data_IF_270798630752
#
_entry.id   IF_270798630752
#
_cell.length_a   1.000
_cell.length_b   1.000
_cell.length_c   1.000
_cell.angle_alpha   90.00
_cell.angle_beta   90.00
_cell.angle_gamma   90.00
#
_symmetry.space_group_name_H-M   'P 1'
#
loop_
_entity.id
_entity.type
_entity.pdbx_description
1 polymer ?
#
# COMPACT_ATOMS: atom_id res chain seq x y z
N UNK A 1 -16.51 10.82 34.83
CA UNK A 1 -16.17 10.02 34.55
C UNK A 1 -16.27 9.41 32.97
N UNK A 2 -15.25 9.80 32.03
CA UNK A 2 -14.94 9.14 31.10
C UNK A 2 -14.89 8.00 30.74
N UNK A 3 -16.06 6.63 30.83
CA UNK A 3 -15.69 5.52 30.64
C UNK A 3 -15.09 4.89 29.40
N UNK A 4 -13.55 4.45 29.31
CA UNK A 4 -12.87 4.36 27.86
C UNK A 4 -14.11 3.11 27.73
N UNK A 5 -14.03 3.10 26.12
CA UNK A 5 -14.84 1.53 25.65
C UNK A 5 -13.84 1.12 24.64
N UNK A 6 -12.89 0.16 25.53
CA UNK A 6 -12.32 -0.89 25.27
C UNK A 6 -12.82 -2.32 25.72
N UNK A 7 -12.56 -3.66 24.58
CA UNK A 7 -13.05 -4.65 25.09
C UNK A 7 -14.09 -5.09 24.64
N UNK A 8 -14.64 -6.21 23.67
CA UNK A 8 -15.57 -6.78 23.36
C UNK A 8 -17.20 -6.86 23.51
N UNK A 9 -17.09 -6.66 21.85
CA UNK A 9 -19.19 -7.29 21.69
C UNK A 9 -19.80 -7.16 22.31
N UNK A 10 -20.55 -6.01 21.85
CA UNK A 10 -22.24 -5.80 21.77
C UNK A 10 -22.48 -4.92 20.87
N UNK A 11 -23.36 -4.83 20.72
CA UNK A 11 -24.10 -4.93 19.31
C UNK A 11 -25.05 -3.59 18.96
N UNK A 12 -24.19 -2.22 20.07
CA UNK A 12 -25.42 -1.00 19.67
C UNK A 12 -24.42 0.07 20.27
N UNK A 13 -24.11 0.18 19.07
CA UNK A 13 -23.28 1.21 18.24
C UNK A 13 -24.11 2.10 17.69
N UNK A 14 -24.71 3.53 17.89
CA UNK A 14 -25.59 4.30 17.20
C UNK A 14 -25.04 4.92 16.14
N UNK A 15 -26.07 4.83 14.98
CA UNK A 15 -25.25 4.96 13.39
C UNK A 15 -24.42 7.22 13.11
N UNK A 16 -25.33 7.20 14.56
CA UNK A 16 -24.69 8.85 14.46
C UNK A 16 -23.41 9.31 15.47
N UNK A 17 -22.58 8.52 15.64
CA UNK A 17 -21.73 8.27 16.66
C UNK A 17 -20.25 7.99 16.02
N UNK A 18 -20.42 7.43 14.79
CA UNK A 18 -19.47 7.16 13.71
C UNK A 18 -19.08 8.22 12.38
N UNK A 19 -20.18 9.62 12.46
CA UNK A 19 -20.24 10.78 11.62
C UNK A 19 -19.74 11.73 12.52
N UNK A 20 -19.14 11.72 13.20
CA UNK A 20 -18.66 12.70 14.69
C UNK A 20 -17.20 13.10 14.70
N UNK A 21 -16.37 12.11 14.21
CA UNK A 21 -15.47 11.59 14.49
C UNK A 21 -14.31 12.90 13.18
N UNK A 22 -15.05 13.28 12.44
CA UNK A 22 -14.66 13.76 11.49
C UNK A 22 -14.54 15.54 10.88
N UNK A 23 -14.67 16.16 12.17
CA UNK A 23 -14.82 17.78 11.68
C UNK A 23 -14.92 18.08 12.99
N UNK A 24 -13.89 18.43 13.55
CA UNK A 24 -13.63 18.70 15.02
C UNK A 24 -12.08 19.02 15.48
N UNK A 25 -11.21 19.19 14.08
CA UNK A 25 -9.54 19.06 15.09
C UNK A 25 -8.81 19.78 13.78
N UNK A 26 -9.33 20.97 13.18
CA UNK A 26 -8.64 21.72 12.17
C UNK A 26 -7.93 23.10 13.09
N UNK A 27 -6.82 23.89 13.71
CA UNK A 27 -6.32 24.75 13.60
C UNK A 27 -6.24 24.94 15.21
N UNK A 28 -4.92 24.09 15.82
CA UNK A 28 -4.31 24.75 16.66
C UNK A 28 -2.42 24.94 15.73
N UNK A 29 -2.47 26.44 15.36
CA UNK A 29 -0.93 26.46 14.73
C UNK A 29 0.10 26.43 15.89
N UNK A 30 0.55 25.51 15.87
CA UNK A 30 2.27 25.24 16.58
C UNK A 30 3.35 25.31 15.74
N UNK A 31 3.25 26.63 16.21
CA UNK A 31 4.51 27.30 15.38
C UNK A 31 5.68 26.62 15.78
N UNK A 32 7.05 25.02 15.19
CA UNK A 32 7.80 24.79 15.99
C UNK A 32 8.78 25.50 15.59
N UNK A 33 9.36 26.51 16.56
CA UNK A 33 10.90 27.19 16.78
C UNK A 33 11.46 26.11 16.99
N UNK A 34 11.68 25.72 15.79
CA UNK A 34 13.51 25.10 15.20
C UNK A 34 14.25 25.57 15.97
N UNK A 35 14.65 25.71 16.96
CA UNK A 35 16.40 25.99 17.76
C UNK A 35 16.86 25.39 17.08
N UNK A 36 17.41 25.32 15.94
CA UNK A 36 19.34 25.11 15.07
C UNK A 36 19.98 24.73 16.60
N UNK A 37 19.99 23.95 17.45
CA UNK A 37 21.19 23.63 18.36
C UNK A 37 22.02 23.22 17.17
N UNK A 38 23.43 23.85 16.50
CA UNK A 38 24.50 23.23 16.33
C UNK A 38 25.65 23.00 17.20
N UNK A 39 25.01 21.51 17.67
CA UNK A 39 25.92 21.00 18.94
C UNK A 39 27.56 20.57 18.10
N UNK A 40 28.33 21.35 18.45
CA UNK A 40 29.40 21.19 17.76
C UNK A 40 30.11 20.05 18.74
N UNK A 41 30.21 18.75 18.65
CA UNK A 41 30.51 17.41 19.03
C UNK A 41 31.84 16.97 18.65
N UNK A 42 33.02 16.95 18.99
CA UNK A 42 33.89 16.60 17.99
C UNK A 42 34.11 15.36 17.73
N UNK A 43 34.03 15.75 16.07
CA UNK A 43 33.52 14.86 15.22
C UNK A 43 34.32 13.75 15.46
N UNK A 44 32.96 12.64 15.58
CA UNK A 44 33.65 11.23 15.82
C UNK A 44 34.40 10.53 14.52
N UNK A 45 35.37 9.92 14.74
CA UNK A 45 35.85 9.42 13.85
C UNK A 45 35.17 8.56 13.01
N UNK A 46 34.71 9.37 11.51
CA UNK A 46 34.18 8.79 10.36
C UNK A 46 34.48 7.20 10.08
N UNK A 47 33.83 5.87 10.36
CA UNK A 47 34.17 4.63 10.61
C UNK A 47 34.61 4.32 9.51
N UNK A 48 35.01 4.78 8.18
CA UNK A 48 36.22 4.93 7.46
C UNK A 48 36.65 6.69 6.72
N UNK A 49 37.82 7.03 7.12
CA UNK A 49 38.17 7.86 6.24
C UNK A 49 38.28 8.41 5.23
N UNK A 50 38.97 7.15 4.66
CA UNK A 50 39.17 7.29 2.90
C UNK A 50 38.03 7.27 1.77
N UNK A 51 37.02 7.37 2.66
CA UNK A 51 35.82 7.60 1.53
C UNK A 51 35.73 9.46 1.52
N UNK A 52 35.96 10.08 2.36
CA UNK A 52 36.37 11.41 2.91
C UNK A 52 37.47 12.25 1.91
N UNK A 53 37.17 12.35 0.48
CA UNK A 53 37.90 13.24 -0.14
C UNK A 53 38.23 12.58 -1.71
N UNK A 54 37.80 11.32 -1.39
CA UNK A 54 37.43 11.04 -3.39
C UNK A 54 36.89 11.41 -4.13
N UNK A 55 37.31 12.23 -5.15
CA UNK A 55 37.16 13.27 -5.86
C UNK A 55 35.95 12.93 -6.70
N UNK A 56 34.58 13.12 -6.44
CA UNK A 56 33.89 12.81 -7.25
C UNK A 56 33.24 13.95 -8.14
N UNK A 57 33.20 13.62 -9.79
CA UNK A 57 32.65 14.19 -10.76
C UNK A 57 31.38 15.08 -9.47
N UNK A 58 31.09 16.77 -9.73
CA UNK A 58 29.97 17.40 -8.91
C UNK A 58 28.79 16.95 -9.60
N UNK A 59 27.82 16.24 -8.84
CA UNK A 59 26.44 15.94 -9.25
C UNK A 59 25.80 17.13 -9.70
N UNK A 60 25.69 17.45 -11.25
CA UNK A 60 24.98 18.15 -11.75
C UNK A 60 23.50 18.36 -11.92
N UNK A 61 22.59 19.59 -12.21
CA UNK A 61 21.03 19.61 -12.67
C UNK A 61 20.82 18.49 -13.24
N UNK A 62 21.46 17.90 -14.66
CA UNK A 62 21.42 17.08 -15.86
C UNK A 62 21.07 15.82 -14.99
N UNK A 63 22.10 15.64 -14.21
CA UNK A 63 21.74 14.17 -13.39
C UNK A 63 20.79 13.77 -12.66
N UNK A 64 19.56 14.37 -12.41
CA UNK A 64 18.80 14.87 -11.88
C UNK A 64 17.51 15.03 -12.46
N UNK A 65 17.27 15.64 -13.87
CA UNK A 65 16.37 15.59 -14.95
C UNK A 65 15.45 14.77 -14.80
N UNK A 66 14.23 15.03 -15.03
CA UNK A 66 13.20 14.08 -14.54
C UNK A 66 12.79 13.07 -15.45
N UNK A 67 13.37 13.02 -16.94
CA UNK A 67 13.59 12.26 -18.14
C UNK A 67 14.66 11.02 -17.56
N UNK A 68 15.39 11.59 -16.90
CA UNK A 68 17.01 10.68 -17.02
C UNK A 68 16.44 9.58 -15.38
N UNK A 69 15.57 10.13 -14.01
CA UNK A 69 14.97 9.22 -13.38
C UNK A 69 14.44 8.47 -13.91
N UNK A 70 13.19 8.86 -14.71
CA UNK A 70 12.17 8.07 -15.02
C UNK A 70 12.90 6.70 -16.12
N UNK A 71 13.64 6.85 -16.52
CA UNK A 71 14.38 5.95 -17.53
C UNK A 71 15.37 4.81 -16.72
N UNK A 72 15.72 5.78 -15.45
CA UNK A 72 16.80 4.58 -14.28
C UNK A 72 16.34 4.14 -13.62
N UNK A 73 14.54 4.46 -13.45
CA UNK A 73 13.95 4.16 -12.25
C UNK A 73 13.04 2.57 -13.39
N UNK A 74 13.44 2.65 -14.54
CA UNK A 74 12.48 1.56 -14.88
C UNK A 74 13.80 0.22 -15.66
N UNK A 75 14.98 0.70 -15.17
CA UNK A 75 16.22 0.18 -15.34
C UNK A 75 17.04 -0.75 -14.15
N UNK A 76 16.81 -1.92 -13.95
CA UNK A 76 17.65 -2.73 -13.06
C UNK A 76 18.89 -2.40 -13.41
N UNK A 77 19.70 -2.33 -11.65
CA UNK A 77 21.40 -2.39 -12.09
C UNK A 77 21.53 -3.80 -11.54
N UNK A 78 22.47 -4.26 -12.62
CA UNK A 78 23.13 -5.08 -12.92
C UNK A 78 23.99 -5.79 -11.93
N UNK A 79 24.77 -5.46 -11.07
CA UNK A 79 25.43 -5.90 -9.98
C UNK A 79 24.51 -6.83 -8.66
N UNK A 80 23.56 -6.91 -9.26
CA UNK A 80 22.82 -8.08 -8.22
C UNK A 80 22.19 -7.57 -7.37
N UNK A 81 21.92 -6.10 -6.59
CA UNK A 81 21.26 -5.52 -5.08
C UNK A 81 19.84 -5.81 -5.53
N UNK A 82 19.16 -6.02 -6.44
CA UNK A 82 17.83 -5.91 -6.93
C UNK A 82 17.47 -4.37 -7.78
N UNK A 83 18.05 -3.27 -7.08
CA UNK A 83 17.58 -1.80 -7.30
C UNK A 83 17.68 -1.75 -8.73
N UNK A 84 17.40 -0.34 -8.69
CA UNK A 84 16.74 0.06 -10.21
C UNK A 84 17.98 1.08 -9.79
N UNK A 85 18.84 1.71 -11.13
CA UNK A 85 19.62 2.67 -11.09
C UNK A 85 19.71 3.81 -10.32
N UNK A 86 18.75 4.47 -10.29
CA UNK A 86 18.66 5.77 -9.90
C UNK A 86 18.61 5.62 -8.28
N UNK A 87 17.79 4.53 -7.64
CA UNK A 87 18.22 4.70 -6.69
C UNK A 87 18.75 3.52 -5.98
N UNK A 88 20.26 2.52 -6.38
CA UNK A 88 20.91 2.43 -6.21
C UNK A 88 22.08 3.46 -6.42
N UNK A 89 22.06 4.09 -7.01
CA UNK A 89 23.16 5.35 -7.35
C UNK A 89 23.27 6.40 -6.00
N UNK A 90 21.80 6.83 -5.89
CA UNK A 90 21.53 7.47 -4.87
C UNK A 90 21.71 6.90 -3.34
N UNK A 91 21.37 5.74 -3.09
CA UNK A 91 21.35 4.92 -2.02
C UNK A 91 22.78 4.57 -1.44
N UNK A 92 23.30 3.66 -2.49
CA UNK A 92 24.52 2.88 -2.09
C UNK A 92 25.53 3.79 -2.93
N UNK A 93 26.66 4.48 -1.97
CA UNK A 93 27.32 5.22 -2.52
C UNK A 93 28.96 4.56 -2.35
N UNK A 94 28.82 3.18 -2.20
CA UNK A 94 29.47 2.14 -2.41
C UNK A 94 29.85 1.25 -3.52
N UNK A 95 28.79 1.65 -4.29
CA UNK A 95 28.25 1.12 -5.45
C UNK A 95 29.29 1.30 -6.64
N UNK A 96 30.15 0.63 -7.56
CA UNK A 96 30.70 1.16 -8.67
C UNK A 96 29.81 0.90 -10.09
N UNK A 97 28.78 0.22 -10.39
CA UNK A 97 27.85 -0.49 -11.09
C UNK A 97 27.09 0.74 -11.52
N UNK A 98 26.31 1.21 -10.17
CA UNK A 98 25.17 2.21 -10.76
C UNK A 98 25.59 3.14 -11.38
N UNK A 99 26.39 3.85 -10.72
CA UNK A 99 26.77 4.84 -11.63
C UNK A 99 27.69 5.00 -12.98
N UNK A 100 28.00 4.23 -13.29
CA UNK A 100 28.68 3.49 -14.41
C UNK A 100 27.11 3.17 -15.80
N UNK A 101 26.38 2.56 -15.12
CA UNK A 101 24.71 2.31 -15.84
C UNK A 101 24.73 3.77 -16.27
N UNK A 102 24.62 4.90 -15.11
CA UNK A 102 23.86 6.62 -15.38
C UNK A 102 24.67 7.01 -15.95
N UNK A 103 25.95 6.76 -16.24
CA UNK A 103 26.69 7.53 -17.32
C UNK A 103 26.71 7.26 -18.55
N UNK A 104 26.22 5.69 -19.01
CA UNK A 104 25.63 5.08 -20.23
C UNK A 104 24.07 5.78 -20.90
N UNK A 105 23.41 6.11 -19.64
CA UNK A 105 21.90 6.47 -19.74
C UNK A 105 22.48 7.72 -20.36
N UNK A 106 23.40 8.72 -19.99
CA UNK A 106 23.26 10.30 -20.11
C UNK A 106 23.98 10.12 -21.24
N UNK A 107 24.94 9.00 -21.88
CA UNK A 107 25.51 8.88 -23.02
C UNK A 107 24.43 9.34 -24.40
N UNK A 108 23.36 8.61 -23.95
CA UNK A 108 22.94 8.26 -24.79
C UNK A 108 21.84 9.11 -25.14
N UNK A 109 21.01 9.53 -23.72
CA UNK A 109 20.85 11.00 -23.85
C UNK A 109 21.13 11.71 -24.68
N UNK A 110 21.93 12.18 -24.20
CA UNK A 110 22.88 13.61 -25.07
C UNK A 110 23.55 13.14 -26.73
N UNK A 111 23.62 11.73 -26.85
CA UNK A 111 23.16 11.33 -28.71
C UNK A 111 21.66 11.24 -29.20
N UNK A 112 20.82 12.01 -28.60
CA UNK A 112 19.43 12.49 -28.69
C UNK A 112 18.48 11.22 -28.85
N UNK A 113 18.41 10.15 -27.88
CA UNK A 113 17.56 8.96 -27.71
C UNK A 113 17.00 9.78 -27.32
N UNK A 114 15.37 9.17 -27.80
CA UNK A 114 14.49 8.80 -26.28
C UNK A 114 14.15 8.20 -25.86
N UNK A 115 13.55 8.48 -24.47
CA UNK A 115 13.62 7.42 -23.14
C UNK A 115 13.26 5.76 -23.45
N UNK A 116 12.61 5.70 -24.52
CA UNK A 116 12.28 4.61 -24.67
C UNK A 116 13.78 3.51 -25.87
N UNK A 117 14.00 4.42 -26.56
CA UNK A 117 15.37 4.09 -27.42
C UNK A 117 16.43 3.43 -26.30
N UNK A 118 16.71 4.19 -25.39
CA UNK A 118 17.42 4.14 -24.05
C UNK A 118 17.43 2.56 -23.87
N UNK A 119 16.41 2.54 -23.39
CA UNK A 119 15.61 1.25 -22.23
C UNK A 119 15.35 0.25 -23.25
N UNK A 120 15.13 0.47 -24.56
CA UNK A 120 15.43 -0.64 -25.32
C UNK A 120 16.30 -1.03 -25.90
N UNK A 121 18.00 0.16 -25.82
CA UNK A 121 18.80 -0.39 -25.94
C UNK A 121 19.79 -1.37 -24.96
N UNK A 122 19.12 -0.85 -23.46
CA UNK A 122 19.49 -1.57 -22.17
C UNK A 122 19.07 -3.34 -22.17
N UNK A 123 17.93 -3.37 -23.17
CA UNK A 123 16.81 -4.33 -22.79
C UNK A 123 17.79 -5.46 -24.14
N UNK A 124 18.26 -4.92 -25.22
CA UNK A 124 18.99 -5.52 -26.20
C UNK A 124 20.66 -5.99 -25.46
N UNK A 125 21.23 -5.06 -24.84
CA UNK A 125 22.83 -5.13 -24.50
C UNK A 125 22.79 -6.16 -23.20
N UNK A 126 21.64 -6.23 -22.34
CA UNK A 126 21.43 -6.55 -20.72
C UNK A 126 20.12 -7.84 -20.99
N UNK A 127 19.35 -8.06 -21.65
CA UNK A 127 18.41 -9.28 -21.67
C UNK A 127 17.01 -7.95 -20.99
N UNK A 128 16.08 -8.54 -21.55
CA UNK A 128 14.48 -8.62 -20.95
C UNK A 128 14.78 -8.52 -18.72
N UNK A 129 15.83 -9.20 -18.42
CA UNK A 129 15.83 -8.79 -16.81
C UNK A 129 16.34 -7.50 -16.17
N UNK A 130 17.14 -7.01 -16.93
CA UNK A 130 16.99 -5.28 -17.49
C UNK A 130 16.35 -4.43 -16.60
N UNK A 131 14.74 -5.01 -17.24
CA UNK A 131 13.87 -3.93 -16.75
C UNK A 131 13.70 -4.33 -15.12
N UNK A 132 12.87 -3.71 -14.50
CA UNK A 132 12.41 -3.20 -13.21
C UNK A 132 10.88 -4.44 -13.59
N UNK A 133 10.03 -3.89 -14.29
CA UNK A 133 9.27 -4.60 -14.50
C UNK A 133 9.54 -5.32 -15.93
N UNK A 134 8.48 -6.60 -16.15
CA UNK A 134 8.53 -7.23 -17.37
C UNK A 134 7.61 -6.71 -18.33
N UNK A 135 8.09 -6.98 -19.97
CA UNK A 135 7.58 -6.31 -20.55
C UNK A 135 6.10 -6.72 -20.70
N UNK A 136 5.08 -5.78 -21.01
CA UNK A 136 3.64 -6.47 -20.80
C UNK A 136 2.74 -6.39 -21.91
N UNK A 137 3.46 -8.08 -22.63
CA UNK A 137 3.50 -8.87 -24.18
C UNK A 137 3.73 -10.17 -24.10
N UNK A 138 2.62 -11.22 -23.93
CA UNK A 138 2.72 -12.58 -24.28
C UNK A 138 2.71 -13.22 -23.11
N UNK A 139 3.08 -14.13 -22.51
CA UNK A 139 3.02 -14.38 -21.42
C UNK A 139 3.11 -13.89 -20.15
N UNK A 140 3.95 -12.70 -20.30
CA UNK A 140 4.02 -11.45 -19.11
C UNK A 140 2.36 -11.19 -18.78
N UNK A 141 1.91 -10.92 -19.67
CA UNK A 141 0.42 -10.14 -19.24
C UNK A 141 -0.58 -10.98 -18.27
N UNK A 142 -0.14 -12.84 -18.19
CA UNK A 142 -0.88 -13.50 -16.84
C UNK A 142 -0.53 -12.80 -15.65
N UNK A 143 0.87 -12.20 -15.30
CA UNK A 143 0.96 -11.58 -14.03
C UNK A 143 0.59 -10.33 -13.81
N UNK A 144 0.03 -9.42 -14.81
CA UNK A 144 -0.68 -8.18 -14.92
C UNK A 144 -2.26 -8.42 -14.32
N UNK A 145 -2.76 -9.46 -15.43
CA UNK A 145 -3.98 -9.55 -15.14
C UNK A 145 -4.46 -10.68 -13.61
N UNK A 146 -3.58 -11.99 -13.89
CA UNK A 146 -4.44 -13.27 -13.04
C UNK A 146 -4.61 -12.56 -11.42
N UNK A 147 -3.97 -11.65 -10.57
CA UNK A 147 -3.84 -11.51 -9.13
C UNK A 147 -5.77 -10.24 -9.25
N UNK A 148 -5.59 -9.84 -10.29
CA UNK A 148 -7.52 -9.41 -10.27
C UNK A 148 -7.92 -9.93 -10.74
N UNK A 149 -7.98 -11.12 -11.89
CA UNK A 149 -8.98 -12.16 -12.13
C UNK A 149 -9.12 -13.13 -10.85
N UNK A 150 -8.38 -13.47 -9.95
CA UNK A 150 -8.42 -14.49 -9.12
C UNK A 150 -9.21 -14.14 -7.93
N UNK A 151 -9.11 -12.91 -7.50
CA UNK A 151 -10.02 -11.94 -6.75
C UNK A 151 -11.35 -12.02 -7.19
N UNK A 152 -11.39 -11.49 -8.35
CA UNK A 152 -13.25 -11.18 -9.01
C UNK A 152 -13.53 -12.84 -9.20
N UNK A 153 -13.04 -13.57 -9.74
CA UNK A 153 -13.51 -15.32 -9.55
C UNK A 153 -13.23 -15.80 -8.29
N UNK A 154 -12.98 -15.26 -7.26
CA UNK A 154 -13.16 -15.94 -5.75
C UNK A 154 -14.21 -15.28 -5.44
N UNK A 155 -14.60 -13.59 -5.58
CA UNK A 155 -15.98 -12.99 -5.12
C UNK A 155 -16.75 -13.71 -5.88
N UNK A 156 -16.71 -14.33 -7.23
CA UNK A 156 -18.42 -14.89 -7.87
C UNK A 156 -18.43 -15.99 -6.89
N UNK A 157 -17.44 -16.71 -6.93
CA UNK A 157 -17.66 -18.42 -6.18
C UNK A 157 -18.41 -18.33 -4.80
N UNK A 158 -17.91 -16.89 -4.03
CA UNK A 158 -18.67 -16.87 -2.53
C UNK A 158 -19.62 -16.51 -2.99
N UNK A 159 -20.41 -15.43 -3.19
CA UNK A 159 -21.56 -15.16 -3.54
C UNK A 159 -22.25 -15.71 -3.91
N UNK A 160 -22.08 -16.67 -5.14
CA UNK A 160 -22.83 -17.94 -5.96
C UNK A 160 -23.11 -18.88 -4.47
N UNK A 161 -21.87 -19.69 -3.61
CA UNK A 161 -22.32 -20.50 -2.16
C UNK A 161 -23.07 -19.49 -1.15
N UNK A 162 -23.06 -17.90 -1.26
CA UNK A 162 -23.61 -17.81 0.04
C UNK A 162 -25.10 -17.43 -0.33
N UNK A 163 -25.69 -17.20 -1.89
CA UNK A 163 -27.03 -16.82 -2.16
C UNK A 163 -27.40 -18.46 -2.45
N UNK A 164 -26.55 -18.99 -2.94
CA UNK A 164 -27.43 -20.73 -2.79
C UNK A 164 -27.55 -21.12 -1.28
N UNK A 165 -27.00 -21.23 0.14
CA UNK A 165 -27.51 -21.01 1.22
C UNK A 165 -28.46 -20.47 1.68
N UNK A 166 -28.20 -19.23 0.97
CA UNK A 166 -29.52 -18.52 2.06
C UNK A 166 -30.98 -18.63 1.53
N UNK A 167 -30.90 -19.17 0.02
CA UNK A 167 -32.13 -19.62 -0.51
C UNK A 167 -32.46 -21.08 -0.69
N UNK A 168 -31.64 -21.83 0.08
CA UNK A 168 -31.91 -23.40 0.01
C UNK A 168 -32.40 -22.87 1.67
N UNK A 169 -32.31 -22.21 2.86
CA UNK A 169 -32.92 -21.83 4.24
C UNK A 169 -34.27 -21.06 4.05
N UNK A 170 -34.33 -20.63 2.92
CA UNK A 170 -35.64 -19.69 2.47
C UNK A 170 -36.72 -20.40 2.56
N UNK A 171 -37.65 -20.40 3.81
CA UNK A 171 -38.82 -21.36 4.12
C UNK A 171 -40.15 -20.60 2.80
N UNK A 172 -40.58 -21.57 2.08
CA UNK A 172 -41.75 -21.86 0.85
C UNK A 172 -42.79 -20.38 1.49
N UNK A 173 -43.08 -19.02 0.23
CA UNK A 173 -44.01 -18.54 0.52
C UNK A 173 -45.20 -19.26 1.06
N UNK A 174 -45.01 -19.26 2.87
CA UNK A 174 -46.46 -19.75 3.38
C UNK A 174 -47.64 -18.60 2.46
N UNK A 175 -48.37 -19.35 1.58
CA UNK A 175 -50.19 -18.83 1.11
C UNK A 175 -50.56 -18.39 2.81
N UNK A 176 -50.58 -16.90 2.39
CA UNK A 176 -51.10 -16.28 3.88
C UNK A 176 -52.36 -16.93 4.81
N UNK A 177 -51.72 -17.78 5.92
CA UNK A 177 -52.85 -17.98 6.92
C UNK A 177 -53.13 -16.54 7.67
N UNK A 178 -53.91 -15.53 7.79
CA UNK A 178 -53.86 -14.66 8.91
C UNK A 178 -52.87 -14.82 10.09
N UNK A 179 -52.02 -14.31 10.13
CA UNK A 179 -51.50 -14.26 11.35
C UNK A 179 -52.01 -13.74 12.94
N UNK A 180 -53.08 -14.34 13.13
CA UNK A 180 -53.32 -14.60 14.31
C UNK A 180 -52.73 -14.86 15.26
N UNK A 181 -51.62 -14.53 16.74
CA UNK A 181 -51.13 -15.19 17.18
C UNK A 181 -50.04 -15.77 16.95
N UNK A 182 -49.09 -15.74 15.95
CA UNK A 182 -47.87 -16.47 16.57
C UNK A 182 -46.84 -16.28 17.13
N UNK A 183 -47.00 -14.63 17.89
CA UNK A 183 -46.29 -14.18 19.14
C UNK A 183 -46.76 -15.05 20.52
N UNK A 184 -45.55 -15.21 21.10
CA UNK A 184 -45.58 -15.76 22.57
C UNK A 184 -47.33 -15.57 23.04
N UNK A 185 -47.80 -16.93 23.47
CA UNK A 185 -49.72 -16.33 24.56
C UNK A 185 -48.58 -15.21 25.94
N UNK A 186 -49.92 -14.24 25.79
CA UNK A 186 -49.90 -13.36 26.47
C UNK A 186 -49.64 -13.80 27.68
N UNK A 187 -49.75 -15.36 28.52
CA UNK A 187 -49.26 -15.96 29.34
C UNK A 187 -47.82 -16.51 29.64
N UNK A 188 -47.08 -16.74 28.42
CA UNK A 188 -45.74 -17.13 27.89
C UNK A 188 -44.89 -15.51 28.51
N UNK A 189 -45.36 -14.27 27.71
CA UNK A 189 -45.07 -13.11 27.79
C UNK A 189 -44.78 -12.61 29.01
N UNK A 190 -45.50 -13.28 30.22
CA UNK A 190 -45.66 -13.04 31.73
C UNK A 190 -44.88 -13.91 32.33
N UNK A 191 -45.14 -15.14 31.44
CA UNK A 191 -43.77 -15.72 32.30
C UNK A 191 -42.48 -15.34 32.61
N UNK A 192 -42.06 -14.92 31.05
CA UNK A 192 -40.67 -14.36 30.90
C UNK A 192 -40.46 -12.77 31.31
N UNK A 193 -41.29 -12.53 31.49
CA UNK A 193 -41.02 -10.94 32.32
C UNK A 193 -41.02 -11.42 33.77
N UNK A 194 -41.43 -12.22 34.19
CA UNK A 194 -41.57 -12.40 36.02
C UNK A 194 -39.75 -13.00 35.88
N UNK A 195 -39.60 -13.81 35.06
CA UNK A 195 -38.00 -14.40 34.76
C UNK A 195 -36.81 -13.27 35.00
N UNK A 196 -37.22 -12.40 34.33
CA UNK A 196 -36.37 -11.45 33.59
C UNK A 196 -36.17 -10.41 35.29
N UNK A 197 -37.18 -10.18 35.86
CA UNK A 197 -37.13 -9.44 37.00
C UNK A 197 -36.47 -10.05 38.05
N UNK A 198 -36.92 -11.37 37.97
CA UNK A 198 -36.04 -12.39 39.46
C UNK A 198 -34.41 -12.41 38.69
N UNK A 199 -34.11 -11.85 37.45
CA UNK A 199 -32.40 -11.91 37.20
C UNK A 199 -31.80 -10.59 37.49
N UNK A 200 -32.49 -9.47 37.64
CA UNK A 200 -32.38 -8.42 37.60
C UNK A 200 -32.50 -7.97 39.37
N UNK A 201 -32.32 -8.80 40.07
CA UNK A 201 -32.22 -8.66 41.92
C UNK A 201 -30.99 -8.92 42.32
#
# INVERSE_FOLDING_TARGET
>A
MTSDCRIVGLSDCNRRQFLGLFAGGLLLSVHPTIRQSVDSLPAGRLYQPDWAGRPADPVTAKDNLAVIQAIEKRLRCTCGCGLDIYTCRTTDFSCTYSPALHREVLAKYDAGQTAQQIIDGFVREHGQASLMAPPKRGFNLVGYFLPGTAVLVAAVILTVVLRRWTRAGAPAPVAGTPLGAQGATPAELDRLRRELEGLNT
#
